data_IF_136756526805
#
_entry.id   IF_136756526805
#
_cell.length_a   1.000
_cell.length_b   1.000
_cell.length_c   1.000
_cell.angle_alpha   90.00
_cell.angle_beta   90.00
_cell.angle_gamma   90.00
#
_symmetry.space_group_name_H-M   'P 1'
#
loop_
_entity.id
_entity.type
_entity.pdbx_description
1 polymer ?
#
# COMPACT_ATOMS: atom_id res chain seq x y z
N UNK A 1 -7.20 -26.87 16.25
CA UNK A 1 -6.43 -26.84 15.06
C UNK A 1 -5.24 -25.11 14.88
N UNK A 2 -4.06 -25.64 14.71
CA UNK A 2 -3.18 -25.03 14.22
C UNK A 2 -3.13 -24.29 13.03
N UNK A 3 -3.42 -23.33 12.94
CA UNK A 3 -3.61 -22.39 11.87
C UNK A 3 -2.72 -22.66 10.68
N UNK A 4 -1.99 -23.07 10.06
CA UNK A 4 -0.53 -23.32 9.37
C UNK A 4 -0.36 -21.54 9.02
N UNK A 5 0.51 -21.13 9.64
CA UNK A 5 1.11 -19.80 9.08
C UNK A 5 1.64 -19.82 8.00
N UNK A 6 0.99 -19.31 7.08
CA UNK A 6 1.67 -19.22 5.70
C UNK A 6 2.71 -18.37 5.80
N UNK A 7 4.52 -19.18 5.29
CA UNK A 7 5.27 -18.30 5.16
C UNK A 7 5.77 -17.79 3.84
N UNK A 8 4.73 -17.00 3.78
CA UNK A 8 5.28 -15.98 2.32
C UNK A 8 4.57 -15.33 3.06
N UNK A 9 5.48 -13.67 2.91
CA UNK A 9 4.43 -12.20 2.89
C UNK A 9 4.58 -12.26 1.71
N UNK A 10 2.68 -11.35 1.84
CA UNK A 10 2.23 -11.08 0.40
C UNK A 10 2.89 -9.71 0.00
N UNK A 11 3.10 -8.86 -1.23
CA UNK A 11 3.20 -7.72 -2.09
C UNK A 11 1.63 -7.40 -1.87
N UNK A 12 1.61 -5.51 -1.51
CA UNK A 12 0.56 -4.83 -2.04
C UNK A 12 -0.46 -4.88 -3.31
N UNK A 13 0.25 -5.21 -4.16
CA UNK A 13 -0.25 -5.72 -5.86
C UNK A 13 -1.05 -6.97 -5.85
N UNK A 14 -0.35 -8.31 -5.12
CA UNK A 14 -1.27 -9.56 -4.84
C UNK A 14 -2.21 -9.09 -4.22
N UNK A 15 -2.09 -8.71 -2.76
CA UNK A 15 -3.50 -7.95 -2.35
C UNK A 15 -4.64 -7.23 -2.27
N UNK A 16 -3.62 -6.46 -3.80
CA UNK A 16 -5.08 -5.63 -4.45
C UNK A 16 -5.57 -6.09 -5.54
N UNK A 17 -5.03 -7.09 -6.01
CA UNK A 17 -5.24 -7.64 -7.28
C UNK A 17 -6.02 -8.51 -6.45
N UNK A 18 -6.20 -9.61 -5.63
CA UNK A 18 -6.97 -10.38 -5.06
C UNK A 18 -8.43 -9.46 -4.53
N UNK A 19 -8.20 -8.44 -3.87
CA UNK A 19 -9.25 -7.71 -2.93
C UNK A 19 -10.46 -7.33 -3.86
N UNK A 20 -9.64 -6.66 -4.88
CA UNK A 20 -10.37 -5.89 -5.87
C UNK A 20 -10.72 -6.37 -7.44
N UNK A 21 -10.76 -7.93 -7.12
CA UNK A 21 -10.92 -9.06 -8.46
C UNK A 21 -12.10 -8.82 -8.65
N UNK A 22 -12.85 -8.63 -10.08
CA UNK A 22 -14.25 -8.84 -10.43
C UNK A 22 -14.63 -9.93 -9.70
N UNK A 23 -14.12 -10.89 -9.04
CA UNK A 23 -14.85 -11.62 -8.81
C UNK A 23 -15.69 -11.77 -7.14
N UNK A 24 -14.68 -10.87 -6.70
CA UNK A 24 -14.99 -10.48 -5.52
C UNK A 24 -15.67 -8.90 -5.35
N UNK A 25 -15.60 -8.54 -6.32
CA UNK A 25 -16.59 -6.87 -6.57
C UNK A 25 -17.24 -7.09 -7.84
N UNK A 26 -18.14 -7.88 -8.31
CA UNK A 26 -19.14 -8.57 -9.77
C UNK A 26 -19.82 -7.06 -10.13
N UNK A 27 -20.04 -6.21 -9.39
CA UNK A 27 -20.93 -4.80 -9.67
C UNK A 27 -19.57 -3.89 -9.86
N UNK A 28 -19.17 -3.65 -11.12
CA UNK A 28 -18.23 -2.62 -11.53
C UNK A 28 -19.04 -1.06 -11.68
N UNK A 29 -20.64 -1.04 -10.41
CA UNK A 29 -21.03 0.38 -10.34
C UNK A 29 -21.25 0.87 -9.48
N UNK A 30 -19.99 0.18 -8.58
CA UNK A 30 -19.42 1.09 -7.26
C UNK A 30 -18.56 2.69 -7.73
N UNK A 31 -18.56 3.66 -6.49
CA UNK A 31 -17.78 4.58 -7.14
C UNK A 31 -16.16 4.55 -7.34
N UNK A 32 -15.76 3.94 -8.06
CA UNK A 32 -14.41 2.96 -8.04
C UNK A 32 -13.89 3.13 -9.54
N UNK A 33 -12.63 3.63 -9.71
CA UNK A 33 -12.05 3.58 -10.69
C UNK A 33 -11.21 2.38 -11.57
N UNK A 34 -12.16 1.98 -12.44
CA UNK A 34 -12.05 0.81 -13.22
C UNK A 34 -10.49 0.53 -13.80
N UNK A 35 -9.19 0.02 -13.48
CA UNK A 35 -7.88 0.03 -13.69
C UNK A 35 -7.65 -1.71 -14.32
N UNK A 36 -7.09 -1.36 -15.73
CA UNK A 36 -6.58 -2.58 -16.45
C UNK A 36 -5.39 -3.16 -16.38
N UNK A 37 -5.15 -4.12 -15.76
CA UNK A 37 -4.14 -5.14 -15.80
C UNK A 37 -3.50 -5.39 -17.14
N UNK A 38 -2.48 -5.15 -17.65
CA UNK A 38 -2.19 -5.68 -19.22
C UNK A 38 -1.56 -6.83 -18.92
N UNK A 39 -2.14 -7.44 -18.56
CA UNK A 39 -1.08 -8.76 -18.68
C UNK A 39 -1.31 -9.82 -20.09
N UNK A 40 -0.11 -9.79 -21.26
CA UNK A 40 0.06 -10.26 -21.91
C UNK A 40 -1.08 -10.03 -22.97
N UNK A 41 -0.36 -10.37 -24.32
CA UNK A 41 -1.26 -9.94 -25.33
C UNK A 41 -2.57 -11.13 -25.52
N UNK A 42 -2.27 -11.89 -24.79
CA UNK A 42 -3.42 -13.24 -24.99
C UNK A 42 -5.39 -13.79 -23.84
N UNK A 43 -4.87 -12.65 -22.79
CA UNK A 43 -5.73 -12.82 -21.42
C UNK A 43 -7.01 -11.80 -21.84
N UNK A 44 -8.22 -12.44 -21.42
CA UNK A 44 -9.21 -12.03 -21.84
C UNK A 44 -9.78 -10.18 -21.20
N UNK A 45 -10.22 -9.53 -21.95
CA UNK A 45 -10.07 -8.00 -21.42
C UNK A 45 -10.85 -7.65 -19.90
N UNK A 46 -11.90 -8.72 -19.30
CA UNK A 46 -12.48 -8.74 -18.49
C UNK A 46 -11.98 -9.38 -16.51
N UNK A 47 -11.26 -10.61 -17.10
CA UNK A 47 -10.29 -11.15 -15.95
C UNK A 47 -9.67 -9.61 -15.03
N UNK A 48 -8.83 -8.85 -16.14
CA UNK A 48 -8.03 -8.16 -16.39
C UNK A 48 -8.35 -6.91 -15.33
N UNK A 49 -9.44 -6.65 -15.19
CA UNK A 49 -9.89 -5.08 -14.55
C UNK A 49 -10.22 -5.21 -13.26
N UNK A 50 -9.87 -4.49 -12.54
CA UNK A 50 -9.80 -3.91 -11.05
C UNK A 50 -10.78 -3.02 -10.39
N UNK A 51 -11.84 -2.97 -10.25
CA UNK A 51 -12.49 -1.35 -9.58
C UNK A 51 -11.93 -0.90 -8.25
N UNK A 52 -11.08 0.03 -8.12
CA UNK A 52 -10.17 0.62 -7.11
C UNK A 52 -10.89 1.54 -6.56
N UNK A 53 -11.65 1.59 -5.60
CA UNK A 53 -11.79 2.93 -4.71
C UNK A 53 -10.46 3.70 -4.10
N UNK A 54 -10.64 5.09 -4.30
CA UNK A 54 -9.85 6.11 -3.91
C UNK A 54 -9.40 6.20 -2.47
N UNK A 55 -9.76 5.29 -1.63
CA UNK A 55 -10.11 4.94 -0.64
C UNK A 55 -9.59 3.48 -0.22
N UNK A 56 -8.30 3.12 -0.42
CA UNK A 56 -8.04 1.68 0.26
C UNK A 56 -8.02 1.08 1.43
N UNK A 57 -8.71 -0.10 1.87
CA UNK A 57 -8.67 -0.24 3.23
C UNK A 57 -7.99 -1.53 2.95
N UNK A 58 -6.97 -2.21 3.51
CA UNK A 58 -5.62 -3.38 3.24
C UNK A 58 -5.17 -3.48 5.08
N UNK A 59 -6.00 -3.52 5.43
CA UNK A 59 -5.46 -4.24 6.93
C UNK A 59 -5.80 -5.46 7.18
N UNK A 60 -4.56 -5.81 7.84
CA UNK A 60 -4.25 -7.64 8.35
C UNK A 60 -4.53 -8.28 6.84
N UNK A 61 -3.84 -8.05 5.57
CA UNK A 61 -3.96 -8.78 4.85
C UNK A 61 -2.50 -9.17 4.69
N UNK A 62 -1.70 -9.21 5.74
CA UNK A 62 -0.10 -9.78 5.51
C UNK A 62 0.78 -9.51 4.67
N UNK A 63 0.90 -7.91 4.18
CA UNK A 63 1.60 -7.28 3.43
C UNK A 63 2.91 -6.95 4.15
N UNK A 64 3.78 -7.67 3.24
CA UNK A 64 5.14 -7.37 3.67
C UNK A 64 6.04 -6.26 2.49
N UNK A 65 6.10 -6.42 1.45
CA UNK A 65 6.76 -5.64 0.51
C UNK A 65 5.43 -4.84 -0.40
N UNK A 66 6.48 -3.95 -1.00
CA UNK A 66 5.26 -3.36 -2.57
C UNK A 66 4.96 -3.67 -3.47
N UNK A 67 5.60 -4.77 -3.80
CA UNK A 67 5.49 -5.70 -5.46
C UNK A 67 6.32 -4.36 -6.30
N UNK A 68 5.55 -4.95 -7.29
CA UNK A 68 6.47 -4.26 -9.00
C UNK A 68 5.37 -2.77 -8.37
N UNK A 69 6.62 -1.85 -8.67
CA UNK A 69 6.63 -0.55 -8.37
C UNK A 69 5.48 -0.01 -9.66
N UNK A 70 5.87 0.11 -10.92
CA UNK A 70 4.85 0.06 -12.17
C UNK A 70 3.30 -0.73 -12.00
N UNK A 71 3.01 -1.52 -11.53
CA UNK A 71 2.06 -1.81 -11.02
C UNK A 71 1.29 -1.24 -9.78
N UNK A 72 2.37 -1.00 -8.70
CA UNK A 72 1.27 -0.25 -7.69
C UNK A 72 1.06 1.30 -8.31
N UNK A 73 2.16 1.80 -9.07
CA UNK A 73 1.53 3.26 -9.43
C UNK A 73 0.35 3.36 -10.72
N UNK A 74 0.36 2.10 -11.34
CA UNK A 74 -1.04 1.55 -12.23
C UNK A 74 -2.05 1.58 -11.64
N UNK A 75 -1.79 0.83 -9.99
CA UNK A 75 -3.71 0.65 -9.02
C UNK A 75 -3.77 1.71 -8.31
N UNK A 76 -2.70 2.66 -8.18
CA UNK A 76 -2.91 3.50 -7.20
C UNK A 76 -2.95 4.90 -7.63
N UNK A 77 -2.24 5.24 -8.68
CA UNK A 77 -1.91 7.16 -9.19
C UNK A 77 -3.47 7.49 -8.93
N UNK A 78 -4.40 6.71 -8.42
CA UNK A 78 -6.04 7.92 -8.09
C UNK A 78 -6.42 7.53 -6.35
N UNK A 79 -5.30 7.20 -6.01
CA UNK A 79 -5.92 6.71 -4.48
C UNK A 79 -5.14 7.70 -3.59
N UNK A 80 -5.71 7.97 -2.43
CA UNK A 80 -5.95 9.16 -1.94
C UNK A 80 -5.80 9.04 0.28
N UNK A 81 -6.69 7.97 0.01
CA UNK A 81 -5.97 7.19 1.60
C UNK A 81 -6.22 5.78 1.30
N UNK A 82 -4.79 5.63 2.33
CA UNK A 82 -4.31 3.95 2.41
C UNK A 82 -4.35 4.07 3.43
N UNK A 83 -5.03 2.09 3.96
CA UNK A 83 -5.06 2.20 5.39
C UNK A 83 -3.83 0.58 5.09
N UNK A 84 -3.02 0.18 5.69
CA UNK A 84 -1.80 -0.50 6.21
C UNK A 84 -1.63 -0.89 7.11
N UNK A 85 -2.98 -0.60 8.38
CA UNK A 85 -2.84 -1.03 9.46
C UNK A 85 -2.71 -3.44 9.63
N UNK A 86 -2.01 -3.23 10.67
CA UNK A 86 -2.12 -5.09 11.33
C UNK A 86 -1.12 -5.49 9.75
N UNK A 87 -0.15 -5.20 9.06
CA UNK A 87 0.45 -5.87 8.23
C UNK A 87 1.46 -6.16 8.89
N UNK A 88 2.81 -6.60 7.79
CA UNK A 88 3.76 -7.25 8.20
C UNK A 88 5.00 -6.11 7.91
N UNK A 89 5.17 -5.09 7.60
CA UNK A 89 6.04 -4.11 6.79
C UNK A 89 7.35 -4.09 7.70
N UNK A 90 8.04 -4.00 8.03
CA UNK A 90 9.31 -4.08 8.66
C UNK A 90 10.59 -3.10 8.21
N UNK A 91 10.85 -3.19 6.82
CA UNK A 91 11.38 -2.04 6.00
C UNK A 91 10.77 -0.86 5.67
N UNK A 92 11.64 0.59 6.26
CA UNK A 92 11.03 1.96 5.72
C UNK A 92 11.20 2.09 3.76
N UNK A 93 11.99 1.12 3.45
CA UNK A 93 12.25 1.30 2.10
C UNK A 93 11.26 0.85 1.45
N UNK A 94 10.14 -0.23 1.72
CA UNK A 94 9.26 -0.69 0.93
C UNK A 94 7.45 0.41 1.33
N UNK A 95 7.80 0.55 2.41
CA UNK A 95 6.90 2.00 2.30
C UNK A 95 7.25 3.35 1.84
N UNK A 96 8.63 3.22 1.29
CA UNK A 96 9.29 4.77 0.58
C UNK A 96 8.75 4.10 -0.80
N UNK A 97 8.68 2.92 -1.23
CA UNK A 97 8.49 2.31 -2.55
C UNK A 97 6.79 3.00 -2.85
N UNK A 98 5.65 2.35 -1.85
CA UNK A 98 4.51 2.50 -2.07
C UNK A 98 4.79 3.86 -2.12
N UNK A 99 4.94 4.54 -1.28
CA UNK A 99 4.62 6.07 -1.64
C UNK A 99 4.96 7.24 -2.57
N UNK A 100 6.34 6.63 -3.20
CA UNK A 100 6.50 7.31 -4.36
C UNK A 100 5.63 6.83 -5.75
N UNK A 101 4.70 5.61 -5.58
CA UNK A 101 4.01 5.30 -6.89
C UNK A 101 2.59 5.61 -6.24
N UNK A 102 2.08 6.63 -5.39
CA UNK A 102 0.65 7.00 -5.29
C UNK A 102 1.02 8.56 -4.66
N UNK A 103 1.01 9.41 -5.92
CA UNK A 103 1.67 10.55 -6.08
C UNK A 103 0.31 11.76 -5.25
N UNK A 104 -0.83 10.95 -5.16
CA UNK A 104 -1.93 12.21 -4.68
C UNK A 104 -2.51 11.49 -2.86
N UNK A 105 -1.52 10.72 -2.55
CA UNK A 105 -1.96 10.26 -1.23
C UNK A 105 -2.19 11.32 0.02
N UNK A 106 -2.86 11.59 0.55
CA UNK A 106 -2.99 12.75 2.20
C UNK A 106 -3.18 11.66 3.30
N UNK A 107 -3.66 10.59 2.86
CA UNK A 107 -3.63 10.02 4.66
C UNK A 107 -2.82 8.74 4.42
N UNK A 108 -2.14 8.17 5.43
CA UNK A 108 -1.70 6.55 5.28
C UNK A 108 -1.64 6.54 7.17
N UNK A 109 -2.10 5.15 7.21
CA UNK A 109 -2.42 4.36 8.54
C UNK A 109 -1.22 3.54 8.41
N UNK A 110 -0.17 3.08 9.31
CA UNK A 110 0.85 1.98 9.33
C UNK A 110 0.25 1.38 10.26
N UNK A 111 -0.32 1.57 11.51
CA UNK A 111 -0.66 1.01 12.84
C UNK A 111 -0.43 -0.26 12.84
N UNK A 112 0.58 -0.60 14.35
CA UNK A 112 0.90 -2.67 13.92
C UNK A 112 1.31 -3.05 12.99
N UNK A 113 2.53 -2.44 12.27
CA UNK A 113 3.32 -2.95 11.48
C UNK A 113 4.44 -3.04 12.46
N UNK A 114 5.70 -3.93 11.88
CA UNK A 114 6.91 -3.96 13.30
C UNK A 114 7.91 -3.23 12.42
N UNK A 115 7.82 -1.83 12.27
CA UNK A 115 8.70 -1.00 11.65
C UNK A 115 10.08 -0.59 12.51
N UNK A 116 10.63 -1.39 13.29
CA UNK A 116 11.73 -1.47 14.21
C UNK A 116 13.02 -2.15 13.78
N UNK A 117 12.80 -2.34 12.61
CA UNK A 117 13.83 -3.21 11.55
C UNK A 117 14.47 -2.50 11.09
N UNK A 118 14.57 -1.01 10.56
CA UNK A 118 15.25 -0.26 9.37
C UNK A 118 15.39 1.25 9.66
N UNK A 119 16.64 1.66 9.21
CA UNK A 119 15.94 2.97 9.67
C UNK A 119 16.18 3.88 8.28
N UNK A 120 14.95 4.96 8.59
CA UNK A 120 15.25 5.56 7.41
C UNK A 120 15.78 6.70 6.63
N UNK A 121 16.56 6.20 5.31
CA UNK A 121 16.97 7.34 5.02
C UNK A 121 16.98 8.36 4.42
N UNK A 122 17.37 9.62 4.51
CA UNK A 122 16.80 11.14 4.51
C UNK A 122 15.96 10.97 3.04
N UNK A 123 16.45 10.26 1.91
CA UNK A 123 16.36 10.96 0.05
C UNK A 123 15.20 9.28 0.17
N UNK A 124 15.09 8.82 1.12
CA UNK A 124 13.47 7.22 1.48
C UNK A 124 12.59 8.59 2.09
N UNK A 125 13.00 9.16 2.74
CA UNK A 125 11.89 10.30 3.48
C UNK A 125 10.90 11.48 2.46
N UNK A 126 11.55 11.81 1.19
CA UNK A 126 11.15 12.79 0.62
C UNK A 126 10.12 11.70 -0.37
N UNK A 127 9.43 10.60 -0.49
CA UNK A 127 8.15 10.00 -0.41
C UNK A 127 7.04 10.47 0.31
N UNK A 128 7.54 10.72 1.50
CA UNK A 128 6.28 11.72 2.41
C UNK A 128 6.00 12.80 2.28
N UNK A 129 6.76 13.16 1.42
CA UNK A 129 6.50 15.25 1.09
C UNK A 129 4.76 15.61 0.75
N UNK A 130 4.16 13.99 0.06
CA UNK A 130 2.65 14.45 -0.51
C UNK A 130 1.61 13.85 0.97
N UNK A 131 2.39 13.72 2.00
CA UNK A 131 1.09 13.19 3.03
C UNK A 131 0.64 14.58 3.81
N UNK A 132 -0.54 14.25 4.38
CA UNK A 132 -0.98 15.50 5.22
C UNK A 132 -1.29 14.72 6.46
N UNK A 133 -1.98 13.52 6.40
CA UNK A 133 -1.79 12.64 7.95
C UNK A 133 -1.26 11.49 7.77
N UNK A 134 -0.64 11.19 9.01
CA UNK A 134 0.20 9.48 9.11
C UNK A 134 -0.04 9.26 10.48
N UNK A 135 -0.61 8.05 10.55
CA UNK A 135 -0.58 7.36 11.73
C UNK A 135 0.32 6.17 11.97
N UNK A 136 0.94 6.03 13.16
CA UNK A 136 2.21 4.88 13.47
C UNK A 136 1.93 4.40 15.00
N UNK A 137 0.56 4.36 15.50
CA UNK A 137 0.68 3.61 16.65
C UNK A 137 0.72 2.32 16.64
N UNK A 138 1.85 1.94 17.71
CA UNK A 138 1.98 0.36 17.96
C UNK A 138 2.75 -0.03 16.86
N UNK A 139 4.36 1.04 15.98
CA UNK A 139 4.59 0.26 14.98
C UNK A 139 6.67 -0.06 15.61
N UNK A 140 6.44 0.82 17.03
CA UNK A 140 7.52 0.71 17.44
C UNK A 140 8.75 1.37 16.60
N UNK A 141 8.58 2.15 15.71
CA UNK A 141 9.11 3.36 15.13
C UNK A 141 10.48 4.34 15.82
N UNK A 142 11.45 4.93 16.02
CA UNK A 142 12.21 5.57 16.87
C UNK A 142 11.69 6.68 16.51
N UNK A 143 12.10 8.04 17.84
CA UNK A 143 11.72 9.13 17.62
C UNK A 143 12.52 10.22 16.57
N UNK A 144 13.73 9.20 16.49
CA UNK A 144 14.38 9.93 15.34
C UNK A 144 13.97 9.65 13.44
N UNK A 145 13.26 8.85 13.47
CA UNK A 145 12.56 8.46 11.94
C UNK A 145 11.57 8.90 11.94
N UNK A 146 10.25 9.85 13.14
CA UNK A 146 9.33 10.42 13.33
C UNK A 146 9.91 11.67 13.07
N UNK A 147 11.21 12.41 13.52
CA UNK A 147 11.50 13.26 12.98
C UNK A 147 12.33 13.54 11.69
N UNK A 148 11.90 12.60 11.06
CA UNK A 148 13.22 12.77 9.87
C UNK A 148 11.92 12.91 9.04
N UNK A 149 10.70 12.23 8.99
CA UNK A 149 9.41 11.97 8.47
C UNK A 149 8.78 13.65 8.61
N UNK A 150 8.54 14.20 9.76
CA UNK A 150 7.96 15.19 10.20
C UNK A 150 8.72 16.55 9.25
N UNK A 151 9.62 16.26 8.97
CA UNK A 151 10.58 17.29 7.78
C UNK A 151 10.13 17.16 6.64
N UNK A 152 9.30 16.33 6.00
CA UNK A 152 9.26 16.28 4.74
C UNK A 152 7.00 16.59 4.51
N UNK A 153 6.40 16.20 5.48
CA UNK A 153 4.98 16.38 5.33
C UNK A 153 5.16 17.86 5.39
N UNK A 154 4.50 18.45 4.75
CA UNK A 154 3.82 19.68 4.80
C UNK A 154 3.14 20.11 6.00
N UNK A 155 3.29 21.88 5.76
CA UNK A 155 2.59 22.20 6.65
C UNK A 155 0.72 22.33 7.09
#
# INVERSE_FOLDING_TARGET
MEVSEETGGRTLVEVISDKYSPDNFPYCRGPGKGVVILSSPQSSPVKDRLNLPSVLVLEGCGITEAGDESEVATFCAHVVELDLSHNQLREWSEVSKILANIPNLDFLNLSMNPLSGSNLEPSAAEAFSGLRRLVLNNTRVSWDVVHTITREIPE
#
